data_IF_984985579104
#
_entry.id   IF_984985579104
#
_cell.length_a   1.000
_cell.length_b   1.000
_cell.length_c   1.000
_cell.angle_alpha   90.00
_cell.angle_beta   90.00
_cell.angle_gamma   90.00
#
_symmetry.space_group_name_H-M   'P 1'
#
loop_
_entity.id
_entity.type
_entity.pdbx_description
1 polymer ?
#
# COMPACT_ATOMS: atom_id res chain seq x y z
N UNK A 1 -11.79 42.61 31.54
CA UNK A 1 -13.26 42.18 30.38
C UNK A 1 -11.97 41.85 28.89
N UNK A 2 -12.60 40.54 28.95
CA UNK A 2 -11.36 40.25 27.29
C UNK A 2 -11.15 41.08 26.50
N UNK A 3 -9.72 40.64 25.59
CA UNK A 3 -9.52 40.20 24.39
C UNK A 3 -9.18 41.63 23.61
N UNK A 4 -8.07 41.52 22.62
CA UNK A 4 -7.55 40.43 22.02
C UNK A 4 -6.11 41.04 21.08
N UNK A 5 -4.94 39.61 21.16
CA UNK A 5 -3.62 39.92 20.67
C UNK A 5 -3.30 39.43 19.39
N UNK A 6 -2.74 39.90 18.39
CA UNK A 6 -2.08 39.25 17.53
C UNK A 6 -1.08 39.55 17.27
N UNK A 7 0.29 39.48 17.55
CA UNK A 7 1.77 39.76 16.83
C UNK A 7 1.55 38.24 15.70
N UNK A 8 1.95 38.04 15.00
CA UNK A 8 2.97 38.79 14.06
C UNK A 8 4.18 37.73 14.52
N UNK A 9 3.84 37.15 12.83
CA UNK A 9 4.71 36.29 11.97
C UNK A 9 6.07 35.79 13.31
N UNK A 10 6.06 34.64 13.41
CA UNK A 10 6.90 33.79 13.69
C UNK A 10 7.14 32.68 12.43
N UNK A 11 8.62 32.76 12.20
CA UNK A 11 8.98 31.55 10.80
C UNK A 11 8.47 30.69 10.43
N UNK A 12 7.42 30.32 9.56
CA UNK A 12 7.13 28.65 9.20
C UNK A 12 9.03 28.24 8.73
N UNK A 13 9.37 28.21 9.68
CA UNK A 13 10.81 26.56 9.75
C UNK A 13 9.89 25.83 8.32
N UNK A 14 10.91 25.70 7.55
CA UNK A 14 10.22 24.94 6.33
C UNK A 14 10.96 23.56 6.98
N UNK A 15 9.79 22.73 7.34
CA UNK A 15 9.08 21.67 7.83
C UNK A 15 10.19 20.83 6.59
N UNK A 16 11.26 19.94 6.50
CA UNK A 16 11.25 19.40 6.16
C UNK A 16 10.94 18.02 5.78
N UNK A 17 10.03 17.81 4.53
CA UNK A 17 8.86 17.22 4.51
C UNK A 17 9.89 15.82 4.27
N UNK A 18 10.19 14.99 4.73
CA UNK A 18 10.19 13.66 4.81
C UNK A 18 9.47 12.81 3.60
N UNK A 19 9.27 13.29 2.67
CA UNK A 19 8.62 12.80 1.65
C UNK A 19 9.53 12.35 1.20
N UNK A 20 9.68 10.78 0.87
CA UNK A 20 10.64 9.74 0.37
C UNK A 20 9.90 10.32 -1.50
N UNK A 21 10.47 11.00 -2.17
CA UNK A 21 10.55 10.89 -3.85
C UNK A 21 11.28 9.50 -4.27
N UNK A 22 10.01 8.82 -5.43
CA UNK A 22 10.85 7.69 -6.14
C UNK A 22 11.23 8.23 -7.20
N UNK A 23 12.65 7.97 -7.48
CA UNK A 23 13.26 8.21 -8.48
C UNK A 23 13.05 7.05 -9.37
N UNK A 24 13.26 6.02 -9.20
CA UNK A 24 13.11 4.51 -9.85
C UNK A 24 12.51 3.42 -9.21
N UNK A 25 12.21 2.46 -10.27
CA UNK A 25 11.14 1.45 -9.67
C UNK A 25 11.71 0.33 -8.48
N UNK A 26 12.47 1.09 -7.70
CA UNK A 26 12.76 0.03 -6.96
C UNK A 26 12.38 1.39 -5.69
N UNK A 27 12.36 2.58 -5.85
CA UNK A 27 11.64 3.45 -4.75
C UNK A 27 10.79 3.66 -4.61
N UNK A 28 9.95 3.19 -4.00
CA UNK A 28 8.27 2.97 -3.40
C UNK A 28 8.48 4.55 -2.67
N UNK A 29 8.61 5.29 -3.34
CA UNK A 29 7.42 6.85 -2.52
C UNK A 29 6.54 6.76 -1.14
N UNK A 30 6.66 7.59 -0.36
CA UNK A 30 5.94 7.13 0.70
C UNK A 30 5.04 8.26 1.70
N UNK A 31 4.28 8.24 2.22
CA UNK A 31 3.71 9.41 2.79
C UNK A 31 3.82 9.09 4.13
N UNK A 32 4.19 10.05 5.38
CA UNK A 32 4.20 9.85 6.66
C UNK A 32 3.53 10.41 7.56
N UNK A 33 2.73 11.23 6.73
CA UNK A 33 1.86 12.34 7.33
C UNK A 33 0.41 12.19 8.29
N UNK A 34 0.08 11.04 7.16
CA UNK A 34 -1.59 10.53 7.50
C UNK A 34 -1.46 9.03 7.27
N UNK A 35 -2.28 8.26 8.34
CA UNK A 35 -2.57 6.74 8.32
C UNK A 35 -4.06 6.60 7.86
N UNK A 36 -4.25 6.20 7.03
CA UNK A 36 -5.76 5.48 6.34
C UNK A 36 -6.19 4.80 7.11
N UNK A 37 -7.44 4.59 7.51
CA UNK A 37 -7.92 3.59 8.21
C UNK A 37 -9.23 3.20 7.82
N UNK A 38 -9.72 2.05 6.92
CA UNK A 38 -10.69 1.62 5.81
C UNK A 38 -11.72 1.86 7.09
N UNK A 39 -13.00 2.14 6.69
CA UNK A 39 -14.10 2.18 7.19
C UNK A 39 -15.09 1.64 6.42
N UNK A 40 -15.57 0.12 6.93
CA UNK A 40 -16.12 -0.98 6.39
C UNK A 40 -18.06 -1.41 6.69
N UNK A 41 -18.07 -0.08 7.47
CA UNK A 41 -19.45 0.31 8.28
C UNK A 41 -19.91 -0.87 8.48
N UNK A 42 -20.97 -1.39 8.33
CA UNK A 42 -21.86 -2.57 8.78
C UNK A 42 -21.77 -3.95 8.01
N UNK A 43 -20.66 -3.79 6.77
CA UNK A 43 -20.76 -4.80 5.75
C UNK A 43 -19.63 -5.94 6.92
N UNK A 44 -20.15 -7.40 6.65
CA UNK A 44 -19.63 -9.00 6.71
C UNK A 44 -18.40 -8.97 6.48
N UNK A 45 -17.04 -9.64 6.84
CA UNK A 45 -16.20 -10.00 6.18
C UNK A 45 -16.08 -11.20 5.07
N UNK A 46 -15.23 -10.74 3.85
CA UNK A 46 -15.28 -11.72 3.17
C UNK A 46 -14.05 -12.02 2.98
N UNK A 47 -14.15 -13.55 2.95
CA UNK A 47 -12.77 -14.46 2.84
C UNK A 47 -12.82 -15.00 2.01
N UNK A 48 -12.22 -14.83 0.71
CA UNK A 48 -12.26 -15.70 -1.12
C UNK A 48 -11.02 -16.71 -0.76
N UNK A 49 -10.86 -17.92 -1.55
CA UNK A 49 -9.99 -18.75 -1.01
C UNK A 49 -9.36 -18.66 -2.87
N UNK A 50 -7.40 -18.91 -2.24
CA UNK A 50 -6.79 -17.98 -3.17
C UNK A 50 -6.96 -18.99 -4.81
N UNK A 51 -6.93 -18.54 -5.61
CA UNK A 51 -7.24 -19.35 -7.34
C UNK A 51 -5.82 -20.28 -6.97
N UNK A 52 -6.66 -21.13 -8.17
CA UNK A 52 -5.42 -22.37 -8.29
C UNK A 52 -4.32 -21.89 -9.24
N UNK A 53 -3.09 -21.49 -8.96
CA UNK A 53 -2.44 -21.43 -10.28
C UNK A 53 -1.27 -22.60 -10.65
N UNK A 54 -0.84 -22.62 -11.81
CA UNK A 54 0.11 -23.47 -12.13
C UNK A 54 1.52 -23.27 -11.05
N UNK A 55 2.16 -24.26 -11.41
CA UNK A 55 3.57 -24.36 -10.32
C UNK A 55 4.24 -22.80 -11.01
N UNK A 56 4.63 -22.60 -11.95
CA UNK A 56 4.95 -21.65 -12.90
C UNK A 56 4.80 -20.21 -12.43
N UNK A 57 3.31 -20.02 -12.35
CA UNK A 57 2.67 -18.79 -11.79
C UNK A 57 3.01 -18.64 -10.02
N UNK A 58 3.07 -19.89 -9.41
CA UNK A 58 2.98 -20.02 -7.86
C UNK A 58 4.27 -19.56 -7.69
N UNK A 59 5.62 -19.46 -8.25
CA UNK A 59 6.75 -19.55 -8.14
C UNK A 59 7.49 -18.08 -8.41
N UNK A 60 6.52 -17.75 -9.56
CA UNK A 60 6.48 -16.04 -9.93
C UNK A 60 5.67 -14.90 -8.77
N UNK A 61 4.48 -15.61 -8.34
CA UNK A 61 3.87 -15.03 -7.14
C UNK A 61 4.57 -15.14 -5.88
N UNK A 62 5.33 -15.94 -5.55
CA UNK A 62 5.75 -15.95 -4.48
C UNK A 62 6.92 -14.99 -4.49
N UNK A 63 7.67 -15.38 -5.41
CA UNK A 63 9.17 -13.98 -5.67
C UNK A 63 8.81 -12.73 -5.72
N UNK A 64 7.30 -12.24 -5.82
CA UNK A 64 6.89 -11.17 -6.13
C UNK A 64 6.75 -10.88 -4.35
N UNK A 65 5.56 -11.68 -4.10
CA UNK A 65 5.28 -11.45 -2.65
C UNK A 65 6.86 -11.24 -1.70
N UNK A 66 7.60 -11.69 -1.86
CA UNK A 66 9.09 -11.47 -0.80
C UNK A 66 9.50 -10.60 -1.44
N UNK A 67 9.61 -9.90 -2.67
CA UNK A 67 10.40 -8.47 -3.02
C UNK A 67 9.54 -7.76 -2.34
N UNK A 68 8.05 -7.32 -2.21
CA UNK A 68 7.20 -6.61 -1.75
C UNK A 68 7.16 -6.82 0.20
N UNK A 69 7.34 -7.83 0.52
CA UNK A 69 7.97 -7.96 1.70
C UNK A 69 9.35 -6.96 2.24
N UNK A 70 10.31 -7.68 1.48
CA UNK A 70 11.70 -7.13 1.49
C UNK A 70 11.48 -5.52 1.22
N UNK A 71 10.98 -4.89 0.34
CA UNK A 71 10.48 -3.74 -0.04
C UNK A 71 9.70 -2.97 1.46
N UNK A 72 9.00 -3.95 2.44
CA UNK A 72 8.31 -3.27 3.18
C UNK A 72 7.02 -2.64 2.52
N UNK A 73 6.37 -3.09 1.59
CA UNK A 73 5.26 -2.62 0.96
C UNK A 73 3.96 -3.39 1.32
N UNK A 74 4.15 -4.93 1.55
CA UNK A 74 3.19 -5.42 2.07
C UNK A 74 3.77 -6.08 3.31
N UNK A 75 2.93 -6.60 3.97
CA UNK A 75 3.00 -7.28 5.38
C UNK A 75 2.60 -8.33 5.78
N UNK A 76 2.79 -9.84 6.63
CA UNK A 76 2.15 -10.44 7.13
C UNK A 76 0.78 -10.50 7.70
N UNK A 77 -0.52 -10.78 7.84
CA UNK A 77 -1.44 -10.51 8.39
C UNK A 77 -2.24 -11.35 8.25
N UNK A 78 -3.09 -11.44 9.67
CA UNK A 78 -4.29 -12.45 10.25
C UNK A 78 -5.50 -11.93 10.36
N UNK A 79 -6.38 -11.58 9.08
CA UNK A 79 -7.63 -11.19 9.11
C UNK A 79 -8.66 -12.20 8.55
N UNK A 80 -10.13 -11.08 9.01
CA UNK A 80 -11.18 -12.25 8.65
C UNK A 80 -11.75 -11.58 7.09
N UNK A 81 -11.09 -11.00 6.34
CA UNK A 81 -11.14 -10.17 4.81
C UNK A 81 -9.37 -10.78 4.02
N UNK A 82 -10.19 -11.42 2.99
CA UNK A 82 -9.54 -12.09 2.46
C UNK A 82 -9.63 -12.16 0.11
N UNK A 83 -9.09 -11.60 -0.13
CA UNK A 83 -9.08 -11.55 -1.27
C UNK A 83 -7.85 -12.03 -2.88
N UNK A 84 -8.77 -12.84 -3.36
CA UNK A 84 -7.25 -13.78 -4.33
C UNK A 84 -6.66 -12.79 -4.77
N UNK A 85 -5.22 -13.23 -5.24
CA UNK A 85 -4.33 -12.75 -6.02
C UNK A 85 -4.40 -13.15 -7.88
N UNK A 86 -4.10 -12.50 -8.79
CA UNK A 86 -4.36 -12.36 -10.17
C UNK A 86 -3.45 -12.22 -10.79
N UNK A 87 -2.41 -12.96 -11.28
CA UNK A 87 -1.47 -12.07 -12.07
C UNK A 87 -1.67 -12.52 -13.91
N UNK A 88 -1.40 -11.02 -14.08
CA UNK A 88 -1.74 -10.94 -15.60
C UNK A 88 -0.66 -10.04 -16.72
N UNK A 89 -0.35 -10.87 -17.76
CA UNK A 89 0.71 -10.37 -18.31
C UNK A 89 0.47 -9.01 -19.05
N UNK A 90 1.42 -8.18 -18.75
CA UNK A 90 1.40 -6.76 -19.64
C UNK A 90 2.06 -6.58 -20.82
N UNK A 91 1.58 -5.81 -21.90
CA UNK A 91 2.05 -5.86 -22.94
C UNK A 91 3.48 -6.13 -23.43
N UNK A 92 4.01 -5.48 -22.30
CA UNK A 92 5.64 -6.08 -22.78
C UNK A 92 6.30 -7.44 -21.87
N UNK A 93 5.39 -8.00 -21.89
CA UNK A 93 5.33 -9.75 -21.06
C UNK A 93 5.70 -9.78 -19.81
N UNK A 94 5.75 -8.69 -19.36
CA UNK A 94 6.37 -8.97 -17.59
C UNK A 94 4.91 -8.96 -17.08
N UNK A 95 5.01 -9.53 -15.40
CA UNK A 95 3.76 -10.28 -15.07
C UNK A 95 3.33 -8.72 -14.14
N UNK A 96 2.10 -8.96 -14.05
CA UNK A 96 1.03 -7.61 -13.23
C UNK A 96 0.58 -8.67 -12.36
N UNK A 97 1.01 -8.20 -10.76
CA UNK A 97 0.78 -8.57 -9.62
C UNK A 97 -0.74 -7.76 -9.27
N UNK A 98 -2.12 -8.56 -9.43
CA UNK A 98 -3.14 -7.65 -9.09
C UNK A 98 -4.07 -8.46 -8.02
N UNK A 99 -4.53 -7.90 -6.88
CA UNK A 99 -5.45 -8.59 -6.24
C UNK A 99 -7.37 -8.12 -7.21
N UNK A 100 -8.03 -9.49 -6.90
CA UNK A 100 -9.29 -8.95 -7.14
C UNK A 100 -9.91 -8.56 -6.13
N UNK A 101 -10.16 -7.41 -6.11
CA UNK A 101 -11.58 -7.08 -4.56
C UNK A 101 -13.16 -7.33 -5.29
N UNK A 102 -13.43 -7.69 -4.45
CA UNK A 102 -15.13 -8.05 -4.72
C UNK A 102 -15.79 -6.77 -3.81
#
# INVERSE_FOLDING_TARGET
>A
MNAGSIPGSEEFGVLSQSTRKSYNDSDVGGCNMTQHKNNTDNHPPIKQYPRRLSLSKKEEVESLVKKMVDNGIIEESSGPWASPIVLIKKKDGSPRFCVDNY
#
